data_IF_230730096852
#
_entry.id   IF_230730096852
#
_cell.length_a   1.000
_cell.length_b   1.000
_cell.length_c   1.000
_cell.angle_alpha   90.00
_cell.angle_beta   90.00
_cell.angle_gamma   90.00
#
_symmetry.space_group_name_H-M   'P 1'
#
loop_
_entity.id
_entity.type
_entity.pdbx_description
1 polymer ?
#
# COMPACT_ATOMS: atom_id res chain seq x y z
N UNK A 1 15.87 0.73 10.75
CA UNK A 1 15.78 1.56 12.08
C UNK A 1 15.49 2.70 11.62
N UNK A 2 14.82 3.90 12.01
CA UNK A 2 14.70 5.08 11.71
C UNK A 2 15.97 5.99 11.91
N UNK A 3 15.69 7.07 11.05
CA UNK A 3 17.33 7.46 10.78
C UNK A 3 18.47 6.79 10.31
N UNK A 4 18.39 5.34 9.73
CA UNK A 4 19.68 4.95 9.49
C UNK A 4 19.51 4.83 7.74
N UNK A 5 20.58 4.57 7.36
CA UNK A 5 20.93 4.22 5.86
C UNK A 5 19.85 3.00 5.07
N UNK A 6 19.49 2.00 6.32
CA UNK A 6 18.50 0.63 5.95
C UNK A 6 17.14 1.45 5.48
N UNK A 7 16.43 2.59 6.11
CA UNK A 7 15.30 3.30 6.23
C UNK A 7 15.48 4.21 5.55
N UNK A 8 16.56 4.82 4.62
CA UNK A 8 16.21 5.69 3.48
C UNK A 8 15.44 5.18 2.16
N UNK A 9 15.38 6.61 1.51
CA UNK A 9 14.35 6.02 0.17
C UNK A 9 15.80 5.55 -0.86
N UNK A 10 15.29 4.42 -1.76
CA UNK A 10 16.30 3.90 -2.41
C UNK A 10 17.37 4.79 -3.57
N UNK A 11 18.21 4.85 -3.49
CA UNK A 11 18.50 6.14 -4.34
C UNK A 11 17.93 6.35 -5.56
N UNK A 12 17.56 5.40 -6.69
CA UNK A 12 16.91 5.58 -7.80
C UNK A 12 15.44 5.98 -7.85
N UNK A 13 14.98 5.63 -6.48
CA UNK A 13 13.92 6.26 -6.14
C UNK A 13 13.69 8.00 -6.54
N UNK A 14 12.70 8.63 -7.27
CA UNK A 14 12.58 9.87 -7.51
C UNK A 14 11.74 10.41 -6.52
N UNK A 15 11.82 10.13 -4.80
CA UNK A 15 10.79 10.39 -3.83
C UNK A 15 10.58 11.95 -4.06
N UNK A 16 11.33 13.36 -4.41
CA UNK A 16 11.16 14.53 -4.95
C UNK A 16 10.03 15.12 -5.65
N UNK A 17 9.28 14.05 -6.48
CA UNK A 17 7.85 14.05 -6.52
C UNK A 17 6.72 13.92 -5.96
N UNK A 18 6.72 13.05 -4.89
CA UNK A 18 5.79 12.83 -4.12
C UNK A 18 5.14 14.25 -3.32
N UNK A 19 4.21 14.22 -3.42
CA UNK A 19 3.05 15.47 -2.72
C UNK A 19 3.08 15.20 -1.10
N UNK A 20 3.47 13.91 -0.61
CA UNK A 20 3.30 13.18 0.66
C UNK A 20 3.98 11.97 0.55
N UNK A 21 4.41 12.10 1.66
CA UNK A 21 5.11 10.69 1.95
C UNK A 21 4.63 10.61 3.56
N UNK A 22 4.14 9.77 3.64
CA UNK A 22 3.49 8.72 4.91
C UNK A 22 4.68 7.75 5.72
N UNK A 23 5.04 7.66 6.59
CA UNK A 23 5.80 6.44 7.16
C UNK A 23 4.92 5.79 8.19
N UNK A 24 4.69 4.58 8.04
CA UNK A 24 4.62 3.45 8.92
C UNK A 24 5.35 2.47 9.60
N UNK A 25 4.79 1.76 9.91
CA UNK A 25 5.70 0.96 11.31
C UNK A 25 6.56 2.03 11.79
N UNK A 26 5.52 2.56 12.66
CA UNK A 26 6.36 3.35 13.65
C UNK A 26 6.15 3.04 15.08
N UNK A 27 5.41 1.89 15.37
CA UNK A 27 5.53 1.69 16.73
C UNK A 27 6.30 0.37 16.65
N UNK A 28 7.53 0.06 17.43
CA UNK A 28 8.23 -0.60 17.77
C UNK A 28 7.50 -2.37 17.92
N UNK A 29 6.30 -2.36 18.77
CA UNK A 29 5.61 -3.49 18.42
C UNK A 29 4.67 -3.82 17.95
N UNK A 30 4.01 -3.22 16.43
CA UNK A 30 3.27 -3.22 15.50
C UNK A 30 4.10 -3.37 14.44
N UNK A 31 4.38 -4.14 13.86
CA UNK A 31 4.17 -4.19 12.03
C UNK A 31 2.77 -3.64 11.68
N UNK A 32 3.33 -2.96 10.46
CA UNK A 32 2.48 -2.65 9.07
C UNK A 32 2.85 -2.79 7.96
N UNK A 33 1.99 -3.74 7.38
CA UNK A 33 1.61 -3.13 5.68
C UNK A 33 1.19 -2.48 5.32
N UNK A 34 -0.21 -2.60 5.56
CA UNK A 34 -1.32 -1.25 5.23
C UNK A 34 -0.62 0.17 5.30
N UNK A 35 -0.51 0.96 3.97
CA UNK A 35 -0.45 2.76 3.85
C UNK A 35 -1.46 2.63 5.39
N UNK A 36 -2.81 2.05 5.32
CA UNK A 36 -4.03 2.82 6.19
C UNK A 36 -3.79 2.79 7.51
N UNK A 37 -3.37 1.73 8.06
CA UNK A 37 -3.48 0.91 9.63
C UNK A 37 -2.33 -0.30 9.55
N UNK A 38 -1.84 0.23 10.80
CA UNK A 38 -0.61 -0.93 11.31
C UNK A 38 -1.66 -2.54 11.30
N UNK A 39 -1.03 -3.55 11.65
CA UNK A 39 -1.50 -4.70 11.48
C UNK A 39 -2.06 -5.08 12.89
N UNK A 40 -2.26 -4.14 13.47
CA UNK A 40 -3.52 -4.40 15.10
C UNK A 40 -4.80 -4.37 14.21
N UNK A 41 -4.98 -3.62 12.87
CA UNK A 41 -5.97 -3.03 12.26
C UNK A 41 -6.66 -2.14 13.02
N UNK A 42 -6.07 -1.53 14.08
CA UNK A 42 -6.80 -0.28 14.94
C UNK A 42 -6.03 0.98 14.84
N UNK A 43 -4.83 0.73 14.70
CA UNK A 43 -3.75 2.59 14.04
C UNK A 43 -3.90 3.23 13.15
N UNK A 44 -3.96 3.91 12.67
CA UNK A 44 -4.61 4.56 11.70
C UNK A 44 -2.97 5.34 11.23
N UNK A 45 -2.73 5.49 10.05
CA UNK A 45 -1.62 6.10 9.50
C UNK A 45 -2.30 7.75 9.37
N UNK A 46 -3.41 8.15 8.90
CA UNK A 46 -3.78 9.40 8.58
C UNK A 46 -3.90 9.71 7.00
N UNK A 47 -3.61 8.69 6.25
CA UNK A 47 -3.65 8.71 4.89
C UNK A 47 -4.74 8.71 4.39
N UNK A 48 -5.95 7.64 5.27
CA UNK A 48 -7.63 8.44 4.38
C UNK A 48 -8.35 9.64 4.55
N UNK A 49 -7.54 10.31 5.53
CA UNK A 49 -8.03 11.48 6.25
C UNK A 49 -7.57 12.70 4.93
N UNK A 50 -6.34 12.45 5.04
CA UNK A 50 -5.55 13.40 3.85
C UNK A 50 -6.19 13.12 2.71
N UNK A 51 -6.22 11.85 2.45
CA UNK A 51 -6.47 11.82 0.90
C UNK A 51 -8.71 12.12 0.66
N UNK A 52 -8.99 11.93 1.91
CA UNK A 52 -11.03 12.68 1.71
C UNK A 52 -10.58 13.67 1.87
N UNK A 53 -9.72 14.60 2.84
CA UNK A 53 -9.46 16.13 2.82
C UNK A 53 -9.07 17.03 1.14
N UNK A 54 -8.58 15.87 0.55
CA UNK A 54 -7.87 16.46 -1.31
C UNK A 54 -8.99 16.09 -2.00
N UNK A 55 -10.33 15.39 -1.49
CA UNK A 55 -11.39 15.43 -2.54
C UNK A 55 -10.97 14.02 -3.87
N UNK A 56 -9.41 13.28 -3.01
CA UNK A 56 -9.87 12.10 -3.93
C UNK A 56 -10.30 10.96 -3.95
N UNK A 57 -11.05 10.53 -4.88
CA UNK A 57 -11.67 9.42 -4.99
C UNK A 57 -11.37 7.93 -5.63
N UNK A 58 -10.03 7.71 -6.43
CA UNK A 58 -9.86 7.12 -6.87
C UNK A 58 -8.01 7.04 -6.37
N UNK A 59 -7.88 5.47 -6.60
CA UNK A 59 -6.43 5.87 -5.83
C UNK A 59 -5.97 4.19 -6.73
N UNK A 60 -4.46 4.59 -7.64
CA UNK A 60 -3.66 3.32 -7.80
C UNK A 60 -2.20 3.44 -7.16
N UNK A 61 -2.54 1.86 -7.36
CA UNK A 61 -0.98 1.64 -6.18
C UNK A 61 -0.55 0.63 -7.17
N UNK A 62 1.00 0.62 -6.67
CA UNK A 62 2.36 0.11 -7.17
C UNK A 62 3.50 -0.18 -6.12
N UNK A 63 4.16 -0.92 -6.40
CA UNK A 63 4.93 -1.30 -5.11
C UNK A 63 5.79 -2.18 -4.83
N UNK A 64 6.34 -2.37 -3.53
CA UNK A 64 6.30 -3.58 -2.84
C UNK A 64 6.11 -3.85 -1.06
N UNK A 65 5.21 -4.82 -1.02
CA UNK A 65 5.25 -5.97 -2.08
C UNK A 65 4.04 -6.36 -2.70
N UNK A 66 3.93 -7.13 -3.61
CA UNK A 66 2.36 -6.91 -4.17
C UNK A 66 1.39 -7.49 -3.20
N UNK A 67 2.05 -8.62 -2.71
CA UNK A 67 1.33 -9.70 -1.83
C UNK A 67 0.90 -9.09 -0.16
N UNK A 68 1.81 -8.20 0.23
CA UNK A 68 1.70 -7.87 1.50
C UNK A 68 1.31 -6.47 1.43
N UNK A 69 1.87 -5.17 1.13
CA UNK A 69 2.14 -4.02 1.46
C UNK A 69 1.56 -3.26 0.31
N UNK A 70 1.43 -3.71 -0.45
CA UNK A 70 0.24 -3.49 -1.74
C UNK A 70 -1.06 -3.67 -1.78
N UNK A 71 -1.32 -5.41 -1.63
CA UNK A 71 -2.69 -5.79 -1.49
C UNK A 71 -3.32 -5.18 -0.74
N UNK A 72 -2.43 -5.26 0.98
CA UNK A 72 -3.24 -4.50 2.04
C UNK A 72 -3.88 -3.49 2.15
N UNK A 73 -2.52 -2.31 1.69
CA UNK A 73 -3.72 -0.63 1.12
C UNK A 73 -4.50 -0.92 0.37
N UNK A 74 -4.01 -1.35 -0.56
CA UNK A 74 -5.47 -1.65 -1.41
C UNK A 74 -6.90 -2.13 -1.40
N UNK A 75 -7.15 -2.92 -0.45
CA UNK A 75 -8.12 -4.18 0.54
C UNK A 75 -8.37 -2.43 1.56
N UNK A 76 -7.66 -2.21 2.18
CA UNK A 76 -8.34 -1.09 2.92
C UNK A 76 -8.62 0.08 2.34
N UNK A 77 -8.02 0.24 1.40
CA UNK A 77 -8.35 1.66 0.55
C UNK A 77 -10.04 1.28 -0.07
N UNK A 78 -10.41 0.22 -0.45
CA UNK A 78 -11.15 -0.53 -1.22
C UNK A 78 -12.85 -0.34 0.10
N UNK A 79 -12.39 -0.24 1.43
CA UNK A 79 -12.92 -0.89 2.59
C UNK A 79 -13.32 1.01 3.16
N UNK A 80 -12.13 1.87 2.63
CA UNK A 80 -12.63 3.26 3.27
C UNK A 80 -13.57 3.98 2.05
N UNK A 81 -13.80 3.12 0.98
CA UNK A 81 -14.71 3.87 -0.23
C UNK A 81 -14.18 3.99 -1.29
N UNK A 82 -12.79 3.70 -1.38
CA UNK A 82 -12.23 4.47 -2.40
C UNK A 82 -12.31 3.34 -3.56
N UNK A 83 -12.57 3.80 -5.00
CA UNK A 83 -11.95 2.95 -5.89
C UNK A 83 -10.62 2.80 -6.28
N UNK A 84 -9.73 1.54 -6.33
CA UNK A 84 -9.06 1.00 -6.49
C UNK A 84 -8.63 0.46 -7.60
N UNK A 85 -7.38 0.51 -8.34
CA UNK A 85 -6.53 -0.13 -8.79
C UNK A 85 -5.17 -0.39 -8.53
N UNK A 86 -4.64 -1.56 -9.16
CA UNK A 86 -3.11 -2.18 -8.67
C UNK A 86 -2.66 -2.08 -9.92
N UNK A 87 -1.51 -1.43 -10.66
CA UNK A 87 -0.83 -1.67 -11.70
C UNK A 87 0.28 -2.68 -11.43
N UNK A 88 0.03 -4.06 -11.55
CA UNK A 88 0.43 -5.32 -11.53
C UNK A 88 1.78 -5.85 -11.40
N UNK A 89 1.80 -4.72 -13.22
CA UNK A 89 3.59 -5.10 -13.67
C UNK A 89 4.37 -4.08 -12.93
N UNK A 90 3.92 -2.98 -12.51
CA UNK A 90 5.19 -2.00 -11.39
C UNK A 90 5.02 -2.72 -10.04
N UNK A 91 5.02 -3.87 -9.73
CA UNK A 91 4.74 -4.84 -8.90
C UNK A 91 5.61 -5.88 -8.31
N UNK A 92 6.11 -5.91 -6.96
CA UNK A 92 6.70 -7.41 -7.38
C UNK A 92 6.59 -8.41 -5.71
N UNK A 93 6.02 -9.69 -5.42
CA UNK A 93 5.54 -10.42 -4.76
C UNK A 93 6.66 -10.91 -4.16
N UNK A 94 6.60 -11.51 -2.89
CA UNK A 94 7.14 -12.16 -2.21
C UNK A 94 6.92 -13.49 -2.51
N UNK A 95 5.40 -13.79 -2.41
CA UNK A 95 5.00 -15.71 -2.93
C UNK A 95 5.58 -16.48 -2.06
N UNK A 96 4.99 -16.18 -1.14
CA UNK A 96 5.32 -17.09 0.33
C UNK A 96 3.97 -18.03 0.34
N UNK A 97 4.08 -19.53 -0.46
CA UNK A 97 3.27 -20.38 0.04
C UNK A 97 1.83 -20.34 -1.12
N UNK A 98 2.20 -19.70 -1.81
CA UNK A 98 1.37 -19.04 -3.15
C UNK A 98 0.75 -17.79 -2.63
N UNK A 99 0.89 -16.86 -2.02
CA UNK A 99 0.45 -15.47 -1.26
C UNK A 99 0.29 -14.65 -2.65
N UNK A 100 1.28 -14.82 -3.48
CA UNK A 100 0.92 -13.54 -4.79
C UNK A 100 -0.45 -13.97 -5.56
N UNK A 101 -1.23 -14.93 -5.80
CA UNK A 101 -2.73 -15.89 -6.23
C UNK A 101 -3.64 -15.70 -5.49
N UNK A 102 -3.25 -15.71 -4.04
CA UNK A 102 -4.48 -15.09 -2.89
C UNK A 102 -4.32 -14.05 -2.85
N UNK A 103 -3.44 -13.57 -2.64
CA UNK A 103 -3.86 -11.60 -2.58
C UNK A 103 -4.70 -11.30 -4.12
N UNK A 104 -4.12 -11.68 -4.96
CA UNK A 104 -4.61 -11.32 -6.38
C UNK A 104 -6.03 -11.70 -6.51
N UNK A 105 -6.50 -12.37 -6.15
CA UNK A 105 -7.93 -13.61 -5.96
C UNK A 105 -8.64 -12.43 -5.12
N UNK A 106 -8.49 -12.42 -3.96
CA UNK A 106 -8.79 -11.42 -2.90
C UNK A 106 -8.99 -10.12 -3.26
N UNK A 107 -8.16 -9.43 -4.25
CA UNK A 107 -8.30 -8.39 -4.46
C UNK A 107 -9.42 -8.21 -5.93
N UNK A 108 -9.36 -9.12 -6.62
CA UNK A 108 -10.36 -9.00 -7.47
C UNK A 108 -11.70 -9.00 -7.17
N UNK A 109 -12.18 -10.38 -5.64
CA UNK A 109 -13.08 -10.08 -4.90
C UNK A 109 -13.86 -9.62 -4.25
N UNK A 110 -12.92 -8.13 -3.80
CA UNK A 110 -12.89 -6.53 -3.24
C UNK A 110 -13.76 -6.01 -4.63
N UNK A 111 -13.44 -6.16 -5.86
CA UNK A 111 -13.56 -5.01 -6.30
C UNK A 111 -12.59 -3.84 -7.11
N UNK A 112 -11.26 -4.28 -6.75
CA UNK A 112 -10.03 -4.02 -6.92
C UNK A 112 -9.79 -4.48 -8.60
N UNK A 113 -9.46 -3.21 -9.43
CA UNK A 113 -9.05 -3.59 -10.78
C UNK A 113 -7.45 -3.80 -10.67
N UNK A 114 -7.16 -4.79 -11.63
CA UNK A 114 -5.93 -5.07 -11.82
C UNK A 114 -5.37 -4.52 -13.04
N UNK A 115 -4.36 -3.70 -13.45
CA UNK A 115 -4.25 -3.81 -14.39
C UNK A 115 -2.45 -4.37 -15.13
N UNK A 116 -2.05 -4.89 -16.17
CA UNK A 116 -0.84 -4.85 -16.57
C UNK A 116 -0.08 -3.41 -16.47
N UNK A 117 -0.77 -2.41 -17.16
CA UNK A 117 0.26 -1.29 -17.07
C UNK A 117 -0.88 0.03 -16.68
N UNK A 118 -0.28 1.04 -16.10
CA UNK A 118 -0.89 2.44 -16.14
C UNK A 118 -1.99 2.54 -16.68
#
# INVERSE_FOLDING_TARGET
MQGTKGAAFHPELNATKAQMVVRKGFHTGIDSYSAFRENDRMTRTGLDGYLKARGFTKLTFCGLALDYCVAWSAIDARQAGFDVAVVVEATAAIDLDGSRKRMLTEMRQGGINLHATA
#
